data_IF_768401404049
#
_entry.id   IF_768401404049
#
_cell.length_a   1.000
_cell.length_b   1.000
_cell.length_c   1.000
_cell.angle_alpha   90.00
_cell.angle_beta   90.00
_cell.angle_gamma   90.00
#
_symmetry.space_group_name_H-M   'P 1'
#
loop_
_entity.id
_entity.type
_entity.pdbx_description
1 polymer ?
#
# COMPACT_ATOMS: atom_id res chain seq x y z
N UNK A 1 23.25 25.01 -6.84
CA UNK A 1 22.37 26.46 -6.55
C UNK A 1 21.77 26.55 -5.74
N UNK A 2 21.98 27.92 -5.38
CA UNK A 2 21.23 28.79 -4.05
C UNK A 2 19.96 27.71 -3.62
N UNK A 3 19.35 27.75 -4.30
CA UNK A 3 17.88 26.99 -4.03
C UNK A 3 17.94 25.74 -3.44
N UNK A 4 18.63 25.11 -3.88
CA UNK A 4 19.19 23.34 -3.35
C UNK A 4 19.49 23.93 -1.99
N UNK A 5 20.68 24.62 -1.80
CA UNK A 5 21.25 24.99 -0.60
C UNK A 5 20.00 25.11 0.18
N UNK A 6 19.26 25.82 0.25
CA UNK A 6 18.09 26.57 0.84
C UNK A 6 17.27 25.39 1.39
N UNK A 7 16.83 24.54 0.28
CA UNK A 7 15.65 23.35 0.68
C UNK A 7 16.54 22.47 1.26
N UNK A 8 17.76 21.87 0.91
CA UNK A 8 18.49 21.16 2.29
C UNK A 8 18.89 21.25 3.31
N UNK A 9 19.00 22.54 3.53
CA UNK A 9 19.01 22.90 4.99
C UNK A 9 17.13 22.74 5.81
N UNK A 10 16.38 23.33 4.88
CA UNK A 10 15.08 23.57 5.46
C UNK A 10 14.77 21.91 5.60
N UNK A 11 14.93 21.10 4.54
CA UNK A 11 14.45 19.83 5.12
C UNK A 11 15.66 18.95 5.93
N UNK A 12 16.20 19.40 5.95
CA UNK A 12 17.33 18.73 7.34
C UNK A 12 17.09 19.15 8.55
N UNK A 13 16.09 20.26 8.71
CA UNK A 13 15.84 20.90 10.24
C UNK A 13 14.66 20.21 10.65
N UNK A 14 13.72 20.16 9.29
CA UNK A 14 12.52 19.23 9.30
C UNK A 14 12.23 17.99 9.26
N UNK A 15 12.55 17.74 8.42
CA UNK A 15 12.87 15.82 7.99
C UNK A 15 12.89 15.11 10.17
N UNK A 16 13.86 15.36 10.70
CA UNK A 16 13.80 14.36 11.87
C UNK A 16 12.54 14.92 12.66
N UNK A 17 11.91 16.01 12.58
CA UNK A 17 10.19 15.89 13.10
C UNK A 17 9.32 15.03 12.55
N UNK A 18 9.22 15.34 11.30
CA UNK A 18 8.41 14.59 10.58
C UNK A 18 8.40 13.40 10.64
N UNK A 19 10.16 12.62 10.68
CA UNK A 19 10.58 11.30 10.71
C UNK A 19 9.75 10.52 12.06
N UNK A 20 9.94 11.45 13.22
CA UNK A 20 9.73 11.19 14.56
C UNK A 20 8.10 10.77 14.56
N UNK A 21 7.34 11.72 13.50
CA UNK A 21 6.18 11.69 14.00
C UNK A 21 5.54 10.04 12.71
N UNK A 22 6.13 10.37 12.15
CA UNK A 22 5.57 8.45 11.22
C UNK A 22 6.02 7.42 11.88
N UNK A 23 7.27 7.59 13.11
CA UNK A 23 7.54 6.56 13.71
C UNK A 23 7.00 6.36 15.25
N UNK A 24 6.03 7.69 15.74
CA UNK A 24 5.09 7.32 16.30
C UNK A 24 4.02 6.68 15.89
N UNK A 25 3.33 6.85 14.95
CA UNK A 25 2.38 6.62 13.92
C UNK A 25 2.50 5.09 13.67
N UNK A 26 3.63 4.60 13.28
CA UNK A 26 4.04 3.29 12.80
C UNK A 26 3.75 2.29 14.10
N UNK A 27 4.55 2.85 15.26
CA UNK A 27 4.10 2.24 16.32
C UNK A 27 3.10 2.00 17.09
N UNK A 28 2.01 3.24 17.31
CA UNK A 28 0.75 2.95 17.10
C UNK A 28 0.21 1.81 16.14
N UNK A 29 -0.02 2.21 15.12
CA UNK A 29 -0.10 0.69 14.18
C UNK A 29 0.06 -0.44 14.61
N UNK A 30 1.46 -1.05 15.16
CA UNK A 30 1.71 -2.19 15.58
C UNK A 30 0.94 -2.69 17.11
N UNK A 31 1.27 -1.63 17.96
CA UNK A 31 -0.06 -1.82 19.10
C UNK A 31 -1.69 -2.03 18.61
N UNK A 32 -1.52 -1.68 18.17
CA UNK A 32 -3.36 -1.96 17.40
C UNK A 32 -3.71 -3.22 16.83
N UNK A 33 -2.39 -4.33 16.89
CA UNK A 33 -2.31 -5.37 16.05
C UNK A 33 -3.14 -5.28 15.04
N UNK A 34 -4.62 -6.26 14.77
CA UNK A 34 -5.26 -6.31 13.47
C UNK A 34 -5.97 -5.04 13.22
N UNK A 35 -6.19 -4.40 14.11
CA UNK A 35 -7.39 -3.05 13.73
C UNK A 35 -6.09 -1.93 13.52
N UNK A 36 -5.00 -2.29 13.53
CA UNK A 36 -3.86 -0.90 13.43
C UNK A 36 -3.55 -1.86 11.89
N UNK A 37 -3.36 -2.32 11.66
CA UNK A 37 -3.19 -3.04 10.25
C UNK A 37 -3.78 -3.10 9.12
N UNK A 38 -5.60 -2.80 9.68
CA UNK A 38 -7.00 -2.36 9.09
C UNK A 38 -6.77 -0.79 8.65
N UNK A 39 -6.70 -0.05 9.96
CA UNK A 39 -6.52 1.57 9.97
C UNK A 39 -5.39 1.86 8.95
N UNK A 40 -4.12 1.02 8.81
CA UNK A 40 -3.07 1.17 7.58
C UNK A 40 -3.47 1.21 6.24
N UNK A 41 -4.47 -0.41 6.58
CA UNK A 41 -4.74 0.06 4.58
C UNK A 41 -6.04 1.02 4.34
N UNK A 42 -6.87 1.77 5.17
CA UNK A 42 -7.47 2.17 4.66
C UNK A 42 -6.85 3.63 4.87
N UNK A 43 -5.75 4.21 5.34
CA UNK A 43 -5.39 5.20 4.98
C UNK A 43 -4.27 5.13 3.93
N UNK A 44 -3.71 4.14 3.83
CA UNK A 44 -2.75 4.02 2.70
C UNK A 44 -3.85 4.31 1.16
N UNK A 45 -4.74 3.46 1.22
CA UNK A 45 -6.10 3.98 0.12
C UNK A 45 -5.82 5.37 -0.36
N UNK A 46 -6.60 5.90 0.66
CA UNK A 46 -6.63 7.10 1.09
C UNK A 46 -5.73 8.23 0.85
N UNK A 47 -4.75 7.96 0.72
CA UNK A 47 -3.60 9.02 0.69
C UNK A 47 -2.59 8.90 -0.89
N UNK A 48 -3.75 7.63 -1.16
CA UNK A 48 -3.12 7.39 -2.95
C UNK A 48 -3.53 8.85 -3.49
N UNK A 49 -4.42 9.43 -3.83
CA UNK A 49 -4.70 10.31 -4.78
C UNK A 49 -3.40 11.67 -4.19
N UNK A 50 -2.81 11.98 -3.65
CA UNK A 50 -2.06 12.91 -2.94
C UNK A 50 -0.80 12.45 -2.75
N UNK A 51 -0.22 11.02 -3.19
CA UNK A 51 0.64 10.49 -3.64
C UNK A 51 1.47 9.96 -1.94
N UNK A 52 1.12 10.00 -0.83
CA UNK A 52 1.83 10.15 1.01
C UNK A 52 1.24 8.83 0.85
N UNK A 53 0.78 7.56 0.09
CA UNK A 53 0.67 5.99 0.52
C UNK A 53 2.32 5.96 0.59
N UNK A 54 3.27 6.04 -0.52
CA UNK A 54 4.37 5.79 -0.23
C UNK A 54 5.16 6.38 0.90
N UNK A 55 4.82 6.84 1.34
CA UNK A 55 6.10 7.36 2.81
C UNK A 55 5.14 6.44 3.78
N UNK A 56 4.24 6.18 3.72
CA UNK A 56 3.43 5.59 4.78
C UNK A 56 4.29 3.68 4.30
N UNK A 57 4.46 3.66 3.41
CA UNK A 57 4.81 2.37 2.66
C UNK A 57 6.21 1.65 3.40
N UNK A 58 7.17 3.34 3.16
CA UNK A 58 8.61 3.13 3.17
C UNK A 58 8.67 2.85 4.93
N UNK A 59 8.05 3.71 5.80
CA UNK A 59 8.18 3.57 7.34
C UNK A 59 8.19 2.42 7.53
N UNK A 60 6.97 1.65 7.06
CA UNK A 60 6.39 -0.01 7.57
C UNK A 60 6.83 -0.90 6.82
N UNK A 61 6.74 -1.36 5.68
CA UNK A 61 7.70 -1.67 4.69
C UNK A 61 9.52 -2.35 4.65
N UNK A 62 10.04 -1.13 5.36
CA UNK A 62 11.12 -1.17 4.76
C UNK A 62 12.14 -0.59 6.29
N UNK A 63 11.31 -0.06 7.47
CA UNK A 63 11.79 0.76 8.29
C UNK A 63 11.38 -0.15 9.48
N UNK A 64 10.07 -0.71 9.95
CA UNK A 64 9.40 -0.83 11.10
C UNK A 64 10.05 -1.95 11.53
N UNK A 65 10.38 -2.15 12.86
CA UNK A 65 11.26 -3.26 13.37
C UNK A 65 12.68 -3.87 13.13
N UNK A 66 13.26 -4.12 13.63
CA UNK A 66 14.49 -5.30 13.12
C UNK A 66 14.50 -6.77 13.68
N UNK A 67 15.07 -7.70 12.97
CA UNK A 67 15.53 -9.23 13.20
C UNK A 67 16.94 -9.08 12.69
N UNK A 68 17.10 -9.90 13.62
CA UNK A 68 18.62 -10.42 13.42
C UNK A 68 18.40 -12.10 13.06
N UNK A 69 18.46 -12.11 11.43
CA UNK A 69 18.70 -13.20 10.64
C UNK A 69 19.38 -14.25 11.66
N UNK A 70 19.16 -15.46 11.96
CA UNK A 70 20.00 -16.63 12.63
C UNK A 70 20.76 -17.33 11.80
N UNK A 71 20.80 -16.93 10.32
CA UNK A 71 21.99 -17.82 9.59
C UNK A 71 22.98 -16.85 9.06
N UNK A 72 22.80 -15.55 9.18
CA UNK A 72 23.46 -14.57 8.08
C UNK A 72 24.06 -13.91 8.98
N UNK A 73 23.58 -13.47 10.41
CA UNK A 73 23.79 -12.81 11.51
C UNK A 73 23.18 -11.45 10.98
N UNK A 74 22.89 -10.78 10.04
CA UNK A 74 22.49 -9.81 9.46
C UNK A 74 21.30 -9.36 10.06
N UNK A 75 20.73 -7.54 10.37
CA UNK A 75 20.08 -7.44 10.82
C UNK A 75 18.89 -6.89 9.77
N UNK A 76 17.79 -7.49 9.46
CA UNK A 76 16.71 -6.84 8.62
C UNK A 76 16.46 -5.87 9.19
N UNK A 77 15.69 -4.82 8.76
CA UNK A 77 14.30 -4.03 9.28
C UNK A 77 13.37 -3.80 8.12
N UNK A 78 12.04 -3.30 8.74
CA UNK A 78 10.95 -3.39 7.63
C UNK A 78 10.48 -4.60 7.61
N UNK A 79 9.05 -4.48 7.16
CA UNK A 79 8.03 -5.54 7.42
C UNK A 79 8.68 -6.93 6.45
N UNK A 80 8.86 -6.56 5.09
CA UNK A 80 9.46 -6.84 3.84
C UNK A 80 11.08 -7.85 4.07
N UNK A 81 11.89 -7.15 4.60
CA UNK A 81 13.17 -7.75 4.49
C UNK A 81 12.98 -8.82 6.00
N UNK A 82 12.68 -8.26 6.91
CA UNK A 82 12.15 -9.81 8.09
C UNK A 82 11.61 -10.67 7.67
N UNK A 83 10.62 -10.34 7.05
CA UNK A 83 9.79 -11.28 6.42
C UNK A 83 10.96 -12.48 5.63
N UNK A 84 11.48 -11.67 4.75
CA UNK A 84 12.36 -13.14 3.68
C UNK A 84 13.88 -12.98 5.05
N UNK A 85 14.29 -12.58 5.90
CA UNK A 85 14.82 -13.21 6.77
C UNK A 85 14.46 -14.47 7.80
N UNK A 86 12.75 -14.60 7.41
CA UNK A 86 12.17 -15.78 8.22
C UNK A 86 11.81 -15.52 9.65
N UNK A 87 11.68 -13.79 9.87
CA UNK A 87 11.01 -13.62 11.22
C UNK A 87 9.59 -13.83 11.07
N UNK A 88 9.30 -14.72 11.95
CA UNK A 88 7.43 -15.11 11.83
C UNK A 88 6.60 -14.32 12.25
N UNK A 89 6.84 -13.27 12.68
CA UNK A 89 6.05 -11.75 12.87
C UNK A 89 6.06 -11.12 11.91
N UNK A 90 6.61 -10.91 10.67
CA UNK A 90 6.96 -10.23 9.56
C UNK A 90 5.75 -10.42 8.92
N UNK A 91 5.55 -9.21 7.74
CA UNK A 91 4.97 -9.85 6.45
C UNK A 91 3.35 -9.43 6.55
N UNK A 92 2.77 -9.57 8.13
CA UNK A 92 1.46 -9.31 8.20
C UNK A 92 1.24 -7.70 7.90
N UNK A 93 1.88 -6.58 7.47
CA UNK A 93 1.43 -5.28 7.07
C UNK A 93 1.13 -5.38 5.58
N UNK A 94 1.96 -6.51 4.62
CA UNK A 94 2.09 -6.50 3.48
C UNK A 94 0.80 -7.34 2.68
N UNK A 95 1.34 -8.63 3.75
CA UNK A 95 -0.07 -10.28 3.10
C UNK A 95 -1.34 -9.47 3.00
N UNK A 96 -1.96 -8.74 3.64
CA UNK A 96 -3.73 -8.13 3.15
C UNK A 96 -3.44 -7.48 1.64
N UNK A 97 -2.56 -6.85 1.13
CA UNK A 97 -2.85 -6.17 -0.03
C UNK A 97 -2.62 -6.93 -0.97
N UNK A 98 -2.31 -8.33 -0.88
CA UNK A 98 -2.04 -9.40 -2.30
C UNK A 98 -3.66 -9.82 -2.61
N UNK A 99 -4.51 -10.05 -1.92
CA UNK A 99 -6.15 -10.56 -2.49
C UNK A 99 -6.89 -9.26 -2.76
N UNK A 100 -6.63 -7.92 -2.71
CA UNK A 100 -6.50 -6.50 -3.34
C UNK A 100 -5.86 -6.68 -4.64
N UNK A 101 -4.70 -6.71 -4.94
CA UNK A 101 -4.37 -6.58 -5.96
C UNK A 101 -4.55 -7.65 -6.73
N UNK A 102 -4.38 -9.26 -6.89
CA UNK A 102 -4.46 -10.20 -7.49
C UNK A 102 -6.16 -10.63 -7.87
N UNK A 103 -6.99 -10.07 -6.95
CA UNK A 103 -8.03 -10.77 -7.10
C UNK A 103 -9.01 -9.84 -7.35
N UNK A 104 -9.46 -8.63 -6.19
CA UNK A 104 -10.67 -7.40 -6.01
C UNK A 104 -10.25 -6.23 -7.51
N UNK A 105 -8.62 -5.67 -7.57
CA UNK A 105 -8.87 -4.58 -8.82
C UNK A 105 -8.91 -5.50 -9.87
N UNK A 106 -8.28 -6.62 -10.24
CA UNK A 106 -9.13 -7.66 -11.41
C UNK A 106 -10.08 -8.05 -11.40
N UNK A 107 -11.21 -7.85 -10.33
CA UNK A 107 -12.49 -8.40 -10.72
C UNK A 107 -12.98 -6.84 -10.92
N UNK A 108 -12.56 -5.46 -10.33
CA UNK A 108 -13.18 -4.48 -10.70
C UNK A 108 -13.16 -3.72 -12.29
N UNK A 109 -12.22 -4.22 -13.26
CA UNK A 109 -11.97 -4.32 -14.00
C UNK A 109 -12.62 -4.78 -14.87
N UNK A 110 -12.83 -6.15 -14.92
CA UNK A 110 -13.50 -6.78 -15.33
C UNK A 110 -15.24 -6.30 -14.91
N UNK A 111 -15.68 -5.77 -13.86
CA UNK A 111 -16.56 -4.93 -13.89
C UNK A 111 -16.94 -3.92 -14.82
N UNK A 112 -16.06 -2.90 -14.49
CA UNK A 112 -15.96 -1.98 -15.62
C UNK A 112 -16.18 -2.16 -16.81
N UNK A 113 -15.39 -3.24 -17.32
CA UNK A 113 -15.58 -3.26 -18.65
C UNK A 113 -16.81 -4.41 -19.25
N UNK A 114 -17.22 -4.99 -18.09
CA UNK A 114 -19.49 -5.36 -18.21
C UNK A 114 -19.99 -4.09 -18.54
N UNK A 115 -20.02 -3.37 -17.98
CA UNK A 115 -20.65 -2.28 -17.44
C UNK A 115 -20.36 -0.71 -19.03
N UNK A 116 -19.22 -1.13 -19.95
CA UNK A 116 -18.58 -0.73 -20.73
C UNK A 116 -20.14 -0.16 -22.18
N UNK A 117 -20.04 0.84 -22.77
CA UNK A 117 -20.66 0.68 -24.01
C UNK A 117 -20.28 -0.07 -24.75
N UNK A 118 -21.68 -0.56 -25.78
CA UNK A 118 -21.08 -1.99 -26.34
C UNK A 118 -20.03 -1.50 -27.84
N UNK A 119 -20.67 -0.13 -28.05
CA UNK A 119 -19.01 0.85 -29.08
C UNK A 119 -17.70 0.56 -28.69
N UNK A 120 -17.55 0.46 -27.01
CA UNK A 120 -15.90 1.08 -27.07
C UNK A 120 -15.55 -0.25 -26.26
N UNK A 121 -16.40 -1.25 -26.21
CA UNK A 121 -15.96 -2.75 -25.65
C UNK A 121 -14.38 -3.00 -25.75
N UNK A 122 -14.32 -3.28 -27.41
CA UNK A 122 -12.98 -3.43 -27.39
C UNK A 122 -11.86 -2.66 -27.00
N UNK A 123 -11.97 -1.34 -27.25
CA UNK A 123 -10.85 -0.12 -26.71
C UNK A 123 -10.83 -0.64 -25.02
N UNK A 124 -11.76 -0.96 -24.70
CA UNK A 124 -11.97 -0.77 -22.64
C UNK A 124 -10.87 -2.25 -22.63
N UNK A 125 -11.51 -3.35 -22.76
CA UNK A 125 -11.73 -4.56 -22.59
C UNK A 125 -9.79 -4.62 -23.21
N UNK A 126 -9.19 -4.40 -23.87
CA UNK A 126 -7.54 -4.32 -23.99
C UNK A 126 -7.03 -3.58 -22.54
N UNK A 127 -7.64 -2.10 -22.74
CA UNK A 127 -6.96 -1.25 -21.79
C UNK A 127 -7.08 -2.14 -20.50
N UNK A 128 -8.07 -2.41 -19.86
CA UNK A 128 -8.69 -3.06 -18.15
C UNK A 128 -7.67 -4.49 -17.79
N UNK A 129 -7.87 -5.13 -19.35
CA UNK A 129 -7.30 -6.35 -19.55
C UNK A 129 -5.76 -6.23 -19.11
N UNK A 130 -4.73 -5.13 -19.57
CA UNK A 130 -3.50 -4.32 -19.52
C UNK A 130 -3.23 -4.15 -18.08
N UNK A 131 -3.95 -3.13 -17.15
CA UNK A 131 -4.09 -2.94 -16.10
C UNK A 131 -4.30 -4.12 -15.05
N UNK A 132 -5.28 -4.85 -14.84
CA UNK A 132 -5.43 -6.13 -14.84
C UNK A 132 -4.29 -6.88 -14.05
N UNK A 133 -3.54 -7.38 -15.35
CA UNK A 133 -2.36 -8.20 -16.00
C UNK A 133 -0.96 -7.22 -14.67
N UNK A 134 -0.88 -6.35 -15.20
CA UNK A 134 -0.37 -5.31 -14.27
C UNK A 134 -0.03 -5.28 -12.76
N UNK A 135 -1.57 -4.83 -12.57
CA UNK A 135 -1.85 -5.55 -10.85
C UNK A 135 -1.64 -6.42 -10.58
N UNK A 136 -1.60 -7.85 -11.31
CA UNK A 136 -1.42 -8.98 -10.65
C UNK A 136 0.23 -9.69 -10.38
N UNK A 137 0.29 -9.07 -11.78
CA UNK A 137 1.93 -9.03 -11.95
C UNK A 137 3.05 -8.45 -11.30
N UNK A 138 2.82 -7.18 -11.43
CA UNK A 138 3.42 -5.83 -10.35
C UNK A 138 3.52 -5.47 -9.31
N UNK A 139 1.79 -5.46 -8.82
CA UNK A 139 0.98 -4.96 -7.65
C UNK A 139 0.84 -3.17 -7.87
N UNK A 140 1.26 -2.65 -9.05
CA UNK A 140 0.81 -1.63 -9.41
C UNK A 140 -0.98 -1.39 -9.70
N UNK A 141 -1.26 -0.43 -8.87
CA UNK A 141 -2.73 -0.89 -8.56
C UNK A 141 -3.38 0.81 -9.03
N UNK A 142 -2.61 1.82 -8.66
CA UNK A 142 -3.08 3.02 -8.94
C UNK A 142 -3.60 3.39 -10.13
N UNK A 143 -2.97 2.87 -11.37
CA UNK A 143 -4.21 2.85 -12.15
C UNK A 143 -5.84 2.83 -12.63
N UNK A 144 -5.64 1.54 -11.99
CA UNK A 144 -7.25 1.36 -11.75
C UNK A 144 -7.97 1.81 -10.63
N UNK A 145 -7.43 1.97 -9.67
CA UNK A 145 -7.59 2.90 -8.33
C UNK A 145 -8.16 4.48 -8.88
N UNK A 146 -7.59 5.03 -9.91
CA UNK A 146 -7.57 6.56 -10.35
C UNK A 146 -8.77 6.66 -11.63
N UNK A 147 -9.45 5.11 -11.98
CA UNK A 147 -9.91 4.85 -12.68
C UNK A 147 -11.63 4.90 -12.45
N UNK A 148 -11.31 4.59 -11.47
CA UNK A 148 -12.75 4.61 -10.67
C UNK A 148 -12.78 5.66 -9.81
N UNK A 149 -12.05 6.53 -9.08
CA UNK A 149 -11.76 7.51 -8.12
C UNK A 149 -12.55 8.58 -8.35
N UNK A 150 -11.91 8.72 -9.96
CA UNK A 150 -12.99 9.94 -10.55
C UNK A 150 -13.88 9.82 -11.17
N UNK A 151 -14.66 8.58 -11.25
CA UNK A 151 -16.20 8.18 -12.07
C UNK A 151 -16.72 8.10 -10.55
N UNK A 152 -16.51 7.57 -9.78
CA UNK A 152 -17.11 7.34 -8.89
C UNK A 152 -16.64 7.46 -7.05
N UNK A 153 -16.26 8.62 -6.59
CA UNK A 153 -15.50 8.29 -5.21
C UNK A 153 -16.07 7.72 -4.23
N UNK A 154 -17.38 7.82 -4.36
CA UNK A 154 -17.92 6.88 -2.88
C UNK A 154 -17.62 5.16 -3.39
N UNK A 155 -17.26 4.52 -4.28
CA UNK A 155 -16.41 3.59 -5.26
C UNK A 155 -14.77 3.04 -4.36
N UNK A 156 -14.56 4.65 -4.51
CA UNK A 156 -12.95 4.68 -4.29
C UNK A 156 -13.00 4.49 -2.56
N UNK A 157 -13.85 5.05 -2.09
CA UNK A 157 -14.23 4.92 0.05
C UNK A 157 -14.62 3.20 -0.05
N UNK A 158 -15.50 2.67 -0.38
CA UNK A 158 -15.73 1.46 -0.18
C UNK A 158 -14.46 0.58 -0.24
N UNK A 159 -13.93 0.74 -1.43
CA UNK A 159 -12.15 0.29 -2.18
C UNK A 159 -11.07 0.06 -0.54
N UNK A 160 -11.25 1.36 -0.09
CA UNK A 160 -10.62 2.17 1.32
C UNK A 160 -10.49 1.04 1.76
N UNK A 161 -12.04 0.83 2.31
CA UNK A 161 -12.40 0.30 3.77
C UNK A 161 -12.18 -1.04 3.12
N UNK A 162 -12.65 -1.84 2.18
CA UNK A 162 -12.45 -2.98 2.18
C UNK A 162 -10.90 -3.78 1.85
N UNK A 163 -10.21 -2.88 2.01
CA UNK A 163 -8.31 -3.12 1.36
C UNK A 163 -7.94 -3.18 3.29
N UNK A 164 -8.64 -2.29 4.27
CA UNK A 164 -8.05 -2.00 5.61
C UNK A 164 -9.26 -3.57 6.26
N UNK A 165 -10.52 -3.94 6.17
CA UNK A 165 -10.40 -5.42 6.49
C UNK A 165 -9.82 -6.50 5.46
N UNK A 166 -9.29 -6.48 4.81
CA UNK A 166 -8.47 -7.55 4.13
C UNK A 166 -7.14 -7.39 4.53
N UNK A 167 -6.69 -6.28 5.22
CA UNK A 167 -5.39 -6.47 5.77
C UNK A 167 -5.50 -6.97 7.57
N UNK A 168 -6.80 -6.28 8.10
CA UNK A 168 -7.04 -6.87 9.23
C UNK A 168 -7.09 -8.25 9.52
N UNK A 169 -8.20 -8.87 8.22
CA UNK A 169 -8.36 -10.36 8.11
C UNK A 169 -6.87 -10.88 8.21
N UNK A 170 -6.04 -10.59 7.05
CA UNK A 170 -4.69 -11.04 7.41
C UNK A 170 -3.70 -11.02 8.13
N UNK A 171 -3.91 -9.86 8.82
CA UNK A 171 -3.22 -9.83 10.13
C UNK A 171 -3.60 -10.94 11.42
N UNK A 172 -4.82 -11.25 11.01
CA UNK A 172 -5.83 -12.17 12.11
C UNK A 172 -5.40 -13.23 11.72
N UNK A 173 -5.23 -14.17 10.90
CA UNK A 173 -4.54 -15.04 10.37
C UNK A 173 -3.88 -15.78 10.31
N UNK A 174 -2.94 -14.56 10.72
CA UNK A 174 -0.59 -15.02 10.30
C UNK A 174 -0.82 -15.37 12.13
#
# INVERSE_FOLDING_TARGET
SAVCLILGVFFGYTWPTFQAGLDGFANIMVAAGAIGAGIYGILNRLLIPIGLHHVMNTVIWFQLGSFTDPVSGQIATGDIARFLAGDPTAGVYTAGFYPIMMFGLPAACLAMYVCAKKKNKAVVGGMFLSLALTAIITGITEPIEFAFMFLSPILYVIHAILTGISLAVAYALN
#
